data_IF_025098494004
#
_entry.id   IF_025098494004
#
_cell.length_a   1.000
_cell.length_b   1.000
_cell.length_c   1.000
_cell.angle_alpha   90.00
_cell.angle_beta   90.00
_cell.angle_gamma   90.00
#
_symmetry.space_group_name_H-M   'P 1'
#
loop_
_entity.id
_entity.type
_entity.pdbx_description
1 polymer ?
#
# COMPACT_ATOMS: atom_id res chain seq x y z
N UNK A 1 17.23 20.18 26.62
CA UNK A 1 16.58 19.32 26.64
C UNK A 1 14.93 19.72 27.20
N UNK A 2 14.08 20.20 26.53
CA UNK A 2 12.86 20.38 27.38
C UNK A 2 11.92 19.74 27.32
N UNK A 3 11.79 19.02 28.26
CA UNK A 3 11.09 17.58 29.18
C UNK A 3 9.73 17.65 27.55
N UNK A 4 8.96 16.97 27.39
CA UNK A 4 8.04 16.91 26.94
C UNK A 4 6.96 17.00 28.14
N UNK A 5 6.13 17.87 28.75
CA UNK A 5 5.14 17.86 28.80
C UNK A 5 4.36 17.44 27.89
N UNK A 6 3.30 16.74 28.27
CA UNK A 6 2.00 16.14 27.15
C UNK A 6 1.72 17.49 26.69
N UNK A 7 1.72 17.04 24.67
CA UNK A 7 1.70 18.25 23.77
C UNK A 7 0.59 19.09 24.15
N UNK A 8 0.34 20.36 23.85
CA UNK A 8 -0.72 21.06 24.25
C UNK A 8 -1.86 20.59 23.04
N UNK A 9 -1.18 20.00 22.01
CA UNK A 9 -2.62 19.62 20.58
C UNK A 9 -1.88 17.94 21.07
N UNK A 10 -3.68 18.00 20.63
CA UNK A 10 -3.90 16.47 20.60
C UNK A 10 -4.84 15.85 19.99
N UNK A 11 -4.56 14.53 19.52
CA UNK A 11 -5.32 14.11 18.55
C UNK A 11 -6.81 13.54 19.42
N UNK A 12 -8.00 13.87 19.08
CA UNK A 12 -9.19 13.32 19.63
C UNK A 12 -9.68 11.73 18.76
N UNK A 13 -9.72 12.55 17.54
CA UNK A 13 -10.23 11.57 16.60
C UNK A 13 -9.41 11.56 14.99
N UNK A 14 -9.82 10.73 14.64
CA UNK A 14 -9.92 10.87 12.71
C UNK A 14 -10.74 10.48 11.91
N UNK A 15 -11.30 11.27 11.14
CA UNK A 15 -12.41 10.66 9.69
C UNK A 15 -11.01 10.24 8.99
N UNK A 16 -11.90 8.52 8.69
CA UNK A 16 -11.24 8.04 7.43
C UNK A 16 -12.15 7.48 6.90
N UNK A 17 -11.40 7.28 5.26
CA UNK A 17 -12.66 7.49 4.77
C UNK A 17 -11.63 6.65 3.38
N UNK A 18 -12.01 5.60 2.89
CA UNK A 18 -11.14 4.41 2.02
C UNK A 18 -12.93 4.63 1.03
N UNK A 19 -12.26 4.61 0.08
CA UNK A 19 -12.97 5.05 -1.52
C UNK A 19 -12.32 4.24 -2.69
N UNK A 20 -13.63 3.28 -3.10
CA UNK A 20 -13.05 3.07 -4.80
C UNK A 20 -14.10 3.81 -5.67
N UNK A 21 -13.45 4.53 -6.13
CA UNK A 21 -13.95 4.93 -7.63
C UNK A 21 -14.59 3.94 -8.37
N UNK A 22 -15.65 4.15 -8.84
CA UNK A 22 -16.50 3.00 -9.92
C UNK A 22 -15.70 2.78 -11.39
N UNK A 23 -15.44 1.80 -11.89
CA UNK A 23 -14.23 1.23 -13.02
C UNK A 23 -14.01 3.15 -13.75
N UNK A 24 -12.55 3.17 -14.33
CA UNK A 24 -12.73 4.09 -15.37
C UNK A 24 -13.24 5.74 -14.84
N UNK A 25 -13.22 5.88 -13.28
CA UNK A 25 -13.57 7.22 -12.38
C UNK A 25 -12.58 7.88 -11.82
N UNK A 26 -11.34 6.65 -11.93
CA UNK A 26 -10.14 7.11 -10.71
C UNK A 26 -10.10 8.65 -10.64
N UNK A 27 -9.38 9.11 -12.08
CA UNK A 27 -9.23 10.28 -12.52
C UNK A 27 -10.05 11.28 -11.88
N UNK A 28 -11.11 11.21 -12.45
CA UNK A 28 -12.16 11.98 -12.39
C UNK A 28 -12.61 12.31 -10.63
N UNK A 29 -12.63 11.05 -9.94
CA UNK A 29 -12.62 11.01 -8.51
C UNK A 29 -11.71 11.84 -7.98
N UNK A 30 -10.58 12.06 -8.19
CA UNK A 30 -9.17 12.20 -8.00
C UNK A 30 -8.59 13.79 -7.84
N UNK A 31 -9.77 14.59 -9.01
CA UNK A 31 -9.34 15.31 -9.31
C UNK A 31 -10.83 16.23 -8.42
N UNK A 32 -11.81 15.91 -8.43
CA UNK A 32 -13.48 16.36 -7.61
C UNK A 32 -12.60 15.94 -6.17
N UNK A 33 -11.65 15.08 -5.77
CA UNK A 33 -11.18 15.10 -4.19
C UNK A 33 -10.61 16.01 -3.47
N UNK A 34 -9.15 16.33 -4.69
CA UNK A 34 -8.29 17.15 -4.34
C UNK A 34 -8.38 18.27 -4.30
N UNK A 35 -9.49 19.05 -5.49
CA UNK A 35 -9.68 20.77 -5.93
C UNK A 35 -10.82 21.01 -4.71
N UNK A 36 -11.83 20.38 -4.22
CA UNK A 36 -12.91 20.64 -3.78
C UNK A 36 -12.68 19.84 -2.59
N UNK A 37 -13.17 18.77 -2.25
CA UNK A 37 -14.29 17.91 -1.40
C UNK A 37 -13.28 17.75 -0.14
N UNK A 38 -11.41 17.78 -0.47
CA UNK A 38 -11.21 17.55 0.76
C UNK A 38 -11.04 18.99 1.46
N UNK A 39 -11.38 19.91 0.74
CA UNK A 39 -10.95 21.06 1.95
C UNK A 39 -12.50 21.50 1.78
N UNK A 40 -13.57 21.65 1.07
CA UNK A 40 -14.94 21.94 1.55
C UNK A 40 -15.72 21.08 2.76
N UNK A 41 -14.92 19.71 2.71
CA UNK A 41 -15.68 18.64 3.23
C UNK A 41 -15.03 18.49 4.34
N UNK A 42 -14.12 18.88 4.90
CA UNK A 42 -13.21 18.51 5.86
C UNK A 42 -12.33 20.11 6.63
N UNK A 43 -11.17 20.27 5.38
CA UNK A 43 -9.97 20.93 6.07
C UNK A 43 -10.43 22.36 6.25
N UNK A 44 -11.74 23.10 5.91
CA UNK A 44 -12.01 24.03 6.57
C UNK A 44 -12.69 23.66 7.70
N UNK A 45 -13.14 23.08 8.26
CA UNK A 45 -13.91 22.67 9.25
C UNK A 45 -13.60 22.96 10.90
N UNK A 46 -14.00 23.77 12.11
CA UNK A 46 -13.48 24.05 13.31
C UNK A 46 -12.61 22.49 13.77
N UNK A 47 -11.66 22.62 13.97
CA UNK A 47 -11.11 21.61 14.87
C UNK A 47 -10.20 20.88 13.85
N UNK A 48 -10.10 21.01 12.78
CA UNK A 48 -9.30 19.98 12.06
C UNK A 48 -7.82 20.22 11.76
N UNK A 49 -7.01 19.29 12.88
CA UNK A 49 -5.48 19.92 12.56
C UNK A 49 -5.18 19.39 11.51
N UNK A 50 -4.78 18.37 10.64
CA UNK A 50 -3.92 17.88 9.45
C UNK A 50 -5.24 16.88 8.89
N UNK A 51 -4.85 16.89 7.41
CA UNK A 51 -5.17 15.89 6.44
C UNK A 51 -4.25 14.89 5.24
N UNK A 52 -4.22 14.34 5.02
CA UNK A 52 -3.59 13.23 3.87
C UNK A 52 -4.43 12.43 3.21
N UNK A 53 -4.07 12.78 1.74
CA UNK A 53 -4.70 11.80 1.06
C UNK A 53 -3.83 10.70 0.47
N UNK A 54 -4.10 9.67 0.15
CA UNK A 54 -3.22 8.47 -0.14
C UNK A 54 -3.94 7.57 -1.27
N UNK A 55 -3.14 6.92 -2.14
CA UNK A 55 -3.57 5.78 -3.00
C UNK A 55 -3.02 4.72 -3.08
N UNK A 56 -4.00 3.50 -3.22
CA UNK A 56 -3.12 1.88 -3.15
C UNK A 56 -2.63 1.87 -4.50
N UNK A 57 -2.13 1.79 -4.90
CA UNK A 57 -1.00 1.45 -6.38
C UNK A 57 -1.87 -0.32 -6.37
N UNK A 58 -1.30 -0.47 -7.97
CA UNK A 58 -1.84 -2.22 -8.05
C UNK A 58 -0.94 -3.21 -7.34
N UNK A 59 0.26 -3.11 -7.18
CA UNK A 59 1.37 -3.50 -6.24
C UNK A 59 0.89 -3.52 -4.68
N UNK A 60 0.89 -2.53 -4.11
CA UNK A 60 -0.05 -2.47 -2.47
C UNK A 60 -1.51 -3.14 -2.38
N UNK A 61 -1.97 -2.96 -3.55
CA UNK A 61 -3.50 -3.68 -3.41
C UNK A 61 -3.14 -5.36 -3.82
N UNK A 62 -1.88 -6.01 -3.96
CA UNK A 62 -1.42 -7.16 -3.78
C UNK A 62 -0.78 -7.59 -2.27
N UNK A 63 -0.90 -6.86 -1.85
CA UNK A 63 -0.20 -7.33 -0.52
C UNK A 63 -1.22 -7.28 0.68
N UNK A 64 -2.85 -6.60 0.22
CA UNK A 64 -3.65 -6.97 0.81
C UNK A 64 -3.76 -8.47 1.78
N UNK A 65 -4.20 -8.46 2.38
CA UNK A 65 -4.57 -9.67 3.25
C UNK A 65 -5.48 -9.46 4.69
N UNK A 66 -6.43 -10.68 4.88
CA UNK A 66 -7.00 -11.55 4.98
C UNK A 66 -8.05 -11.22 3.65
N UNK A 67 -8.51 -13.23 2.72
CA UNK A 67 -8.68 -12.75 1.72
C UNK A 67 -9.75 -12.33 1.47
N UNK A 68 -10.97 -12.31 2.88
CA UNK A 68 -12.30 -11.86 3.08
C UNK A 68 -12.49 -11.37 4.44
N UNK A 69 -13.35 -10.36 5.03
CA UNK A 69 -13.58 -10.34 6.18
C UNK A 69 -15.42 -10.04 6.46
N UNK A 70 -15.97 -9.67 7.35
CA UNK A 70 -17.04 -9.70 7.70
C UNK A 70 -17.40 -7.82 6.98
N UNK A 71 -16.06 -7.12 7.45
CA UNK A 71 -16.07 -6.06 7.52
C UNK A 71 -15.25 -5.41 5.98
N UNK A 72 -14.58 -6.01 5.41
CA UNK A 72 -14.10 -5.72 3.68
C UNK A 72 -14.16 -7.38 3.00
N UNK A 73 -15.67 -7.65 2.27
CA UNK A 73 -15.65 -8.66 1.84
C UNK A 73 -14.96 -8.63 0.39
N UNK A 74 -14.46 -8.12 0.40
CA UNK A 74 -13.68 -7.68 -1.08
C UNK A 74 -12.60 -7.03 -0.96
N UNK A 75 -11.52 -7.66 -0.51
CA UNK A 75 -10.19 -6.53 -0.06
C UNK A 75 -9.53 -6.04 -1.03
N UNK A 76 -9.14 -6.32 -2.03
CA UNK A 76 -9.11 -5.32 -3.40
C UNK A 76 -9.31 -4.28 -3.52
N UNK A 77 -10.53 -3.65 -3.12
CA UNK A 77 -11.34 -2.53 -3.07
C UNK A 77 -10.76 -1.75 -1.98
N UNK A 78 -10.89 0.08 -2.76
CA UNK A 78 -10.32 0.77 -1.81
C UNK A 78 -8.97 1.64 -2.66
N UNK A 79 -8.94 2.28 -3.46
CA UNK A 79 -8.48 2.49 -4.05
C UNK A 79 -7.60 3.85 -3.15
N UNK A 80 -8.47 4.69 -3.35
CA UNK A 80 -7.96 5.94 -2.31
C UNK A 80 -8.22 5.76 -0.46
N UNK A 81 -7.31 6.37 0.24
CA UNK A 81 -7.75 6.83 1.75
C UNK A 81 -7.31 8.40 1.36
N UNK A 82 -8.44 8.80 2.27
CA UNK A 82 -8.53 10.05 2.98
C UNK A 82 -8.48 10.20 4.21
N UNK A 83 -7.37 10.56 5.28
CA UNK A 83 -7.55 10.65 6.56
C UNK A 83 -7.08 12.07 7.03
N UNK A 84 -8.21 12.39 8.83
CA UNK A 84 -8.39 13.59 9.04
C UNK A 84 -7.88 13.55 10.12
N UNK A 85 -6.93 14.44 10.78
CA UNK A 85 -7.31 14.82 12.46
C UNK A 85 -7.77 15.86 12.76
N UNK A 86 -8.98 15.44 13.87
CA UNK A 86 -9.34 15.96 14.46
C UNK A 86 -8.74 16.45 16.05
N UNK A 87 -8.61 17.61 16.37
CA UNK A 87 -8.41 18.46 18.28
C UNK A 87 -9.37 17.68 18.88
N UNK A 88 -8.86 17.21 20.33
CA UNK A 88 -9.56 16.38 21.72
C UNK A 88 -10.49 17.26 22.29
N UNK A 89 -9.85 18.61 22.03
CA UNK A 89 -11.05 19.30 22.52
C UNK A 89 -12.25 19.75 22.00
N UNK A 90 -12.29 19.89 20.63
CA UNK A 90 -13.17 20.20 19.63
C UNK A 90 -13.93 19.21 18.95
N UNK A 91 -13.79 17.59 19.78
CA UNK A 91 -14.51 16.89 18.29
C UNK A 91 -15.85 16.80 18.24
N UNK A 92 -16.62 17.28 19.31
CA UNK A 92 -18.46 17.40 19.48
C UNK A 92 -18.61 18.56 18.22
N UNK A 93 -17.92 19.88 17.95
CA UNK A 93 -17.89 21.14 17.57
C UNK A 93 -17.72 20.58 15.71
N UNK A 94 -16.46 19.95 16.05
CA UNK A 94 -16.48 19.60 14.22
C UNK A 94 -17.45 18.21 13.79
N UNK A 95 -17.87 17.74 14.67
CA UNK A 95 -19.05 16.50 14.48
C UNK A 95 -20.49 17.12 13.99
N UNK A 96 -20.89 18.52 14.52
CA UNK A 96 -21.91 18.97 13.77
C UNK A 96 -21.18 19.85 12.84
N UNK A 97 -20.37 20.19 13.02
CA UNK A 97 -19.89 21.23 11.67
C UNK A 97 -19.40 19.87 10.18
N UNK A 98 -19.23 19.09 10.40
CA UNK A 98 -19.25 17.51 9.41
C UNK A 98 -20.25 17.42 8.62
N UNK A 99 -21.70 17.16 9.74
CA UNK A 99 -22.54 17.00 9.03
C UNK A 99 -23.34 18.23 8.78
N UNK A 100 -23.34 19.19 8.73
CA UNK A 100 -23.66 20.36 8.52
C UNK A 100 -23.22 20.71 6.86
N UNK A 101 -21.73 20.57 6.40
CA UNK A 101 -21.03 20.60 5.61
C UNK A 101 -21.07 19.37 4.14
N UNK A 102 -21.97 18.11 4.88
CA UNK A 102 -22.24 17.00 3.90
C UNK A 102 -23.73 17.13 3.45
N UNK A 103 -24.57 18.11 4.31
CA UNK A 103 -25.74 18.02 3.41
C UNK A 103 -25.82 19.32 2.81
N UNK A 104 -24.62 20.40 3.06
CA UNK A 104 -24.77 21.50 2.32
C UNK A 104 -23.77 20.70 0.83
N UNK A 105 -23.07 20.48 0.98
CA UNK A 105 -22.35 20.09 -0.56
C UNK A 105 -23.23 19.07 -1.33
N UNK A 106 -24.09 18.19 -0.50
CA UNK A 106 -25.23 17.62 -0.72
C UNK A 106 -26.55 18.33 -1.49
N UNK A 107 -26.97 19.41 -0.77
CA UNK A 107 -28.09 20.09 -1.49
C UNK A 107 -27.38 21.19 -2.79
N UNK A 108 -26.34 21.11 -2.71
CA UNK A 108 -25.39 22.11 -3.93
C UNK A 108 -24.91 21.39 -4.91
N UNK A 109 -25.05 19.94 -4.71
CA UNK A 109 -24.81 18.82 -6.12
C UNK A 109 -23.17 18.85 -5.88
N UNK A 110 -22.53 19.06 -4.79
CA UNK A 110 -21.19 18.87 -5.20
C UNK A 110 -20.12 17.53 -4.68
N UNK A 111 -21.03 16.79 -4.25
CA UNK A 111 -20.62 15.09 -3.83
C UNK A 111 -20.98 14.25 -5.13
N UNK A 112 -19.77 13.49 -5.16
CA UNK A 112 -19.54 12.51 -6.48
C UNK A 112 -20.17 11.89 -6.13
N UNK A 113 -21.18 10.70 -6.94
CA UNK A 113 -21.67 9.16 -6.81
C UNK A 113 -21.32 8.52 -7.21
N UNK A 114 -20.20 8.85 -8.27
CA UNK A 114 -19.34 7.20 -9.09
C UNK A 114 -17.83 7.12 -8.63
N UNK A 115 -18.64 6.40 -7.11
CA UNK A 115 -18.28 5.78 -5.94
C UNK A 115 -18.56 5.41 -5.10
N UNK A 116 -17.79 3.91 -4.33
CA UNK A 116 -18.47 3.39 -3.28
C UNK A 116 -17.04 3.54 -2.04
N UNK A 117 -18.38 4.00 -0.87
CA UNK A 117 -17.03 3.51 0.23
C UNK A 117 -16.70 2.61 0.85
N UNK A 118 -15.64 2.35 0.66
CA UNK A 118 -15.44 0.91 1.22
C UNK A 118 -15.30 0.79 2.91
N UNK A 119 -14.41 1.82 3.10
CA UNK A 119 -14.86 2.09 4.50
C UNK A 119 -14.62 3.48 4.85
N UNK A 120 -15.66 3.90 5.59
CA UNK A 120 -15.99 5.47 6.30
C UNK A 120 -16.09 5.28 7.72
N UNK A 121 -15.49 6.22 8.77
CA UNK A 121 -15.37 5.63 9.96
C UNK A 121 -14.95 7.23 10.47
N UNK A 122 -15.46 7.02 11.57
CA UNK A 122 -14.87 8.26 12.80
C UNK A 122 -14.58 7.12 13.75
N UNK A 123 -13.08 7.46 14.15
CA UNK A 123 -12.13 6.76 15.03
C UNK A 123 -11.84 7.30 15.96
N UNK A 124 -11.39 6.84 17.36
CA UNK A 124 -11.12 7.81 18.79
C UNK A 124 -9.86 7.30 18.41
N UNK A 125 -9.28 8.59 19.09
CA UNK A 125 -7.34 8.27 18.96
C UNK A 125 -6.87 7.40 20.51
N UNK A 126 -6.37 5.96 20.35
CA UNK A 126 -5.80 5.29 21.81
C UNK A 126 -4.83 6.03 21.76
N UNK A 127 -3.63 5.41 21.10
CA UNK A 127 -2.30 5.39 21.90
C UNK A 127 -1.33 5.72 20.50
N UNK A 128 -0.33 6.16 20.71
CA UNK A 128 1.29 5.45 19.44
C UNK A 128 2.15 4.78 20.18
N UNK A 129 2.54 3.92 19.50
CA UNK A 129 3.47 3.01 19.68
C UNK A 129 5.14 4.06 18.66
N UNK A 130 6.19 4.23 19.10
CA UNK A 130 7.38 4.29 18.37
C UNK A 130 8.45 3.70 18.15
N UNK A 131 9.16 3.11 17.29
CA UNK A 131 10.46 2.65 17.36
C UNK A 131 11.57 3.41 17.86
N UNK A 132 11.72 4.58 17.25
CA UNK A 132 12.76 5.30 17.74
C UNK A 132 12.57 6.43 19.14
N UNK A 133 13.60 7.10 19.44
CA UNK A 133 13.73 7.75 21.20
C UNK A 133 13.49 8.96 20.68
N UNK A 134 13.32 9.61 19.22
CA UNK A 134 13.10 10.64 18.97
C UNK A 134 12.17 10.80 17.78
N UNK A 135 10.82 10.32 18.10
CA UNK A 135 9.98 10.01 16.64
C UNK A 135 9.32 11.26 16.29
N UNK A 136 8.62 11.38 15.18
CA UNK A 136 7.97 12.30 14.82
C UNK A 136 6.44 12.29 15.87
N UNK A 137 6.09 13.09 16.67
CA UNK A 137 5.13 12.88 16.91
C UNK A 137 3.64 12.76 16.48
N UNK A 138 2.82 12.07 16.76
CA UNK A 138 1.36 11.57 16.61
C UNK A 138 0.97 12.45 15.83
N UNK A 139 0.46 13.58 16.35
CA UNK A 139 -0.14 14.69 15.56
C UNK A 139 0.40 15.66 14.87
N UNK A 140 1.98 15.50 13.85
CA UNK A 140 2.06 15.56 12.86
C UNK A 140 2.90 14.69 11.96
N UNK A 141 1.97 13.67 12.07
CA UNK A 141 2.96 12.31 11.25
C UNK A 141 2.09 12.52 9.60
N UNK A 142 0.51 13.07 9.58
CA UNK A 142 0.41 13.36 8.03
C UNK A 142 0.58 14.74 7.67
N UNK A 143 1.71 15.80 8.16
CA UNK A 143 2.15 16.65 8.09
C UNK A 143 3.72 16.19 7.60
N UNK A 144 4.17 15.17 8.18
CA UNK A 144 5.75 14.57 7.81
C UNK A 144 5.77 14.28 6.52
N UNK A 145 4.75 13.56 5.71
CA UNK A 145 4.76 13.06 4.71
C UNK A 145 5.46 12.04 4.56
N UNK A 146 5.75 10.78 5.33
CA UNK A 146 5.56 9.28 4.98
C UNK A 146 5.99 8.98 3.74
N UNK A 147 7.18 8.42 2.99
CA UNK A 147 6.62 7.98 1.84
C UNK A 147 5.58 6.78 1.45
N UNK A 148 5.39 6.40 2.70
CA UNK A 148 3.79 5.35 2.36
C UNK A 148 3.03 5.18 3.61
N UNK A 149 1.76 4.57 3.77
CA UNK A 149 0.63 4.01 4.82
C UNK A 149 0.51 2.67 4.56
N UNK A 150 0.69 2.22 5.86
CA UNK A 150 0.17 0.23 6.01
C UNK A 150 -1.08 0.84 6.73
N UNK A 151 -2.01 0.38 6.56
CA UNK A 151 -3.36 0.30 7.40
C UNK A 151 -3.83 -1.24 8.04
N UNK A 152 -4.07 -1.56 9.21
CA UNK A 152 -4.13 -2.33 9.92
C UNK A 152 -6.18 -1.95 10.32
N UNK A 153 -6.68 -3.28 10.18
CA UNK A 153 -7.95 -3.22 10.96
C UNK A 153 -8.07 -4.73 11.27
N UNK A 154 -7.74 -4.81 12.72
CA UNK A 154 -7.83 -5.46 13.46
C UNK A 154 -8.96 -5.92 14.74
N UNK A 155 -9.51 -6.73 14.94
CA UNK A 155 -10.44 -6.91 16.66
C UNK A 155 -9.88 -7.72 17.35
N UNK A 156 -10.74 -7.44 18.51
CA UNK A 156 -10.36 -8.99 19.81
C UNK A 156 -10.44 -9.95 19.24
N UNK A 157 -10.18 -10.96 20.14
CA UNK A 157 -10.57 -12.22 19.78
C UNK A 157 -11.78 -12.19 20.92
N UNK A 158 -12.38 -13.47 20.60
CA UNK A 158 -13.42 -13.46 21.73
C UNK A 158 -13.09 -13.46 23.55
N UNK A 159 -14.01 -13.41 24.00
CA UNK A 159 -14.17 -12.62 25.36
C UNK A 159 -12.98 -12.18 25.79
N UNK A 160 -12.10 -11.08 24.92
CA UNK A 160 -11.00 -10.46 25.13
C UNK A 160 -11.64 -9.04 25.27
N UNK A 161 -11.32 -8.24 26.00
CA UNK A 161 -12.01 -6.93 26.09
C UNK A 161 -11.34 -5.58 25.81
N UNK A 162 -12.00 -4.76 25.11
CA UNK A 162 -11.20 -3.67 24.48
C UNK A 162 -10.24 -2.95 25.35
N UNK A 163 -10.33 -2.65 26.35
CA UNK A 163 -8.90 -2.24 26.94
C UNK A 163 -7.74 -2.89 27.34
N UNK A 164 -8.18 -4.48 27.20
CA UNK A 164 -7.13 -5.43 27.21
C UNK A 164 -6.05 -5.22 25.80
N UNK A 165 -7.17 -5.52 24.55
CA UNK A 165 -6.86 -5.72 23.35
C UNK A 165 -5.84 -4.58 23.65
N UNK A 166 -6.03 -2.92 23.83
CA UNK A 166 -5.56 -1.77 23.42
C UNK A 166 -3.82 -2.05 24.01
N UNK A 167 -3.81 -2.12 25.80
CA UNK A 167 -3.17 -2.46 26.86
C UNK A 167 -2.24 -3.60 26.02
N UNK A 168 -2.12 -4.58 25.63
CA UNK A 168 -1.65 -5.67 24.77
C UNK A 168 -1.11 -5.11 23.48
N UNK A 169 -1.51 -4.63 22.98
CA UNK A 169 -1.19 -3.67 21.17
C UNK A 169 -0.19 -2.91 21.92
N UNK A 170 -0.01 -1.99 22.87
CA UNK A 170 0.51 -1.01 23.22
C UNK A 170 2.16 -1.32 23.74
N UNK A 171 1.66 -2.45 24.44
CA UNK A 171 2.82 -2.69 25.51
C UNK A 171 3.74 -3.83 25.62
N UNK A 172 2.76 -5.13 24.23
CA UNK A 172 3.45 -6.29 24.29
C UNK A 172 3.88 -6.44 22.58
N UNK A 173 2.58 -6.69 21.75
CA UNK A 173 2.83 -6.56 20.80
C UNK A 173 3.52 -5.52 19.58
N UNK A 174 3.06 -4.76 19.74
CA UNK A 174 3.39 -3.56 18.95
C UNK A 174 5.07 -2.79 18.93
N UNK A 175 5.62 -2.68 19.91
CA UNK A 175 7.23 -2.27 20.38
C UNK A 175 7.73 -4.02 19.47
N UNK A 176 7.64 -5.06 19.63
CA UNK A 176 8.16 -5.92 18.86
C UNK A 176 8.27 -6.05 17.37
N UNK A 177 7.33 -5.43 16.96
CA UNK A 177 6.96 -5.59 15.52
C UNK A 177 7.67 -3.98 14.92
N UNK A 178 7.47 -3.08 15.56
CA UNK A 178 8.25 -1.75 15.53
C UNK A 178 9.75 -2.10 15.29
N UNK A 179 10.41 -2.70 16.66
CA UNK A 179 12.01 -2.46 16.26
C UNK A 179 12.30 -3.24 15.53
N UNK A 180 13.14 -2.47 14.54
CA UNK A 180 14.14 -2.87 13.31
C UNK A 180 13.72 -2.72 12.21
N UNK A 181 12.18 -2.45 12.02
CA UNK A 181 11.34 -2.61 10.86
C UNK A 181 11.25 -1.18 10.20
N UNK A 182 10.75 -1.05 8.75
CA UNK A 182 10.32 0.35 8.34
C UNK A 182 9.12 1.28 8.80
N UNK A 183 8.69 0.90 10.51
CA UNK A 183 7.94 1.30 10.45
C UNK A 183 8.37 2.51 11.48
N UNK A 184 8.48 3.55 11.75
CA UNK A 184 9.07 4.40 12.79
C UNK A 184 8.04 4.82 13.88
N UNK A 185 6.23 4.89 13.26
CA UNK A 185 5.52 5.06 14.11
C UNK A 185 4.42 4.35 14.14
N UNK A 186 3.26 3.87 14.82
CA UNK A 186 1.97 2.78 14.61
C UNK A 186 1.08 4.01 15.79
N UNK A 187 0.13 4.41 15.10
CA UNK A 187 -1.33 5.22 15.95
C UNK A 187 -2.37 4.42 15.89
N UNK A 188 -2.57 3.94 16.82
CA UNK A 188 -3.83 2.97 17.32
C UNK A 188 -5.42 4.33 17.28
N UNK A 189 -6.32 3.20 16.66
CA UNK A 189 -7.93 4.32 17.36
C UNK A 189 -8.69 3.26 17.25
N UNK A 190 -10.13 3.34 18.21
CA UNK A 190 -10.98 2.26 18.06
C UNK A 190 -12.50 3.01 17.24
N UNK A 191 -13.04 1.97 17.10
CA UNK A 191 -14.11 2.68 15.97
C UNK A 191 -15.28 3.01 16.95
N UNK A 192 -15.82 4.00 16.60
CA UNK A 192 -16.91 5.00 17.17
C UNK A 192 -18.36 4.12 16.82
N UNK A 193 -19.01 3.39 17.34
CA UNK A 193 -20.30 3.32 16.82
C UNK A 193 -20.98 4.56 15.69
N UNK A 194 -21.66 4.66 14.97
CA UNK A 194 -22.69 5.68 14.19
C UNK A 194 -23.69 6.03 15.48
N UNK A 195 -23.44 7.68 15.73
CA UNK A 195 -24.51 7.93 16.41
C UNK A 195 -25.63 8.62 15.86
N UNK A 196 -26.64 8.30 15.76
CA UNK A 196 -28.00 9.11 14.80
C UNK A 196 -28.28 8.30 13.46
N UNK A 197 -28.73 9.31 12.77
CA UNK A 197 -29.07 8.99 11.15
C UNK A 197 -28.01 8.52 10.36
N UNK A 198 -27.47 7.52 9.92
CA UNK A 198 -26.32 7.24 9.38
C UNK A 198 -26.56 7.05 8.01
N UNK A 199 -26.46 7.92 6.68
CA UNK A 199 -26.23 8.28 5.12
C UNK A 199 -26.39 6.84 4.57
N UNK A 200 -27.43 6.85 4.07
CA UNK A 200 -28.06 5.22 3.39
C UNK A 200 -26.74 4.78 2.87
N UNK A 201 -25.56 5.46 1.87
CA UNK A 201 -24.64 4.87 1.26
C UNK A 201 -23.06 4.58 2.31
N UNK A 202 -23.39 4.48 3.19
CA UNK A 202 -22.05 3.90 4.22
C UNK A 202 -22.52 2.56 4.44
N UNK A 203 -21.16 2.07 4.12
CA UNK A 203 -21.02 0.75 4.93
C UNK A 203 -21.53 0.21 6.65
N UNK A 204 -22.50 -0.12 6.71
CA UNK A 204 -22.79 -0.33 8.38
C UNK A 204 -21.76 -1.17 8.88
N UNK A 205 -21.07 -1.57 10.10
CA UNK A 205 -20.35 -2.22 10.85
C UNK A 205 -21.15 -2.53 11.74
N UNK A 206 -21.16 -3.95 11.58
CA UNK A 206 -21.60 -4.96 12.43
C UNK A 206 -21.59 -5.38 13.95
N UNK A 207 -20.04 -4.58 13.89
CA UNK A 207 -19.68 -4.70 15.09
C UNK A 207 -18.46 -3.97 15.65
N UNK A 208 -18.84 -2.65 15.53
CA UNK A 208 -17.84 -1.41 15.76
C UNK A 208 -16.81 -1.65 16.95
N UNK A 209 -17.88 -2.40 18.09
CA UNK A 209 -17.01 -2.33 19.59
C UNK A 209 -16.13 -3.41 19.32
N UNK A 210 -15.80 -4.45 18.70
CA UNK A 210 -14.46 -4.86 18.97
C UNK A 210 -13.42 -4.46 18.09
N UNK A 211 -13.37 -3.60 17.27
CA UNK A 211 -12.19 -3.39 16.14
C UNK A 211 -12.05 -2.13 17.27
N UNK A 212 -10.30 -2.27 15.96
CA UNK A 212 -9.66 -0.99 16.15
C UNK A 212 -8.80 -0.94 14.49
N UNK A 213 -8.33 -0.03 14.33
CA UNK A 213 -7.91 0.53 13.33
C UNK A 213 -6.25 1.22 13.55
N UNK A 214 -5.38 0.66 13.03
CA UNK A 214 -3.99 1.25 12.76
C UNK A 214 -3.81 2.09 11.44
N UNK A 215 -2.80 3.28 11.64
CA UNK A 215 -1.72 4.13 10.82
C UNK A 215 -0.04 3.23 11.20
N UNK A 216 0.19 2.79 10.30
CA UNK A 216 1.53 1.88 10.44
C UNK A 216 2.13 3.39 10.05
N UNK A 217 2.67 4.21 9.87
CA UNK A 217 3.59 5.17 9.27
C UNK A 217 4.84 4.54 8.86
N UNK A 218 5.22 4.53 7.24
CA UNK A 218 6.30 3.95 6.34
C UNK A 218 7.51 4.73 5.99
N UNK A 219 8.77 4.08 6.44
CA UNK A 219 10.03 5.98 5.93
C UNK A 219 10.82 5.10 4.86
N UNK A 220 10.37 3.93 4.19
CA UNK A 220 11.22 2.98 2.88
C UNK A 220 10.12 3.09 1.83
N UNK A 221 10.09 2.59 0.87
CA UNK A 221 9.59 2.56 -0.07
C UNK A 221 8.24 1.44 -0.29
N UNK A 222 7.27 1.79 0.29
CA UNK A 222 6.23 1.22 0.50
C UNK A 222 5.93 -0.34 -0.36
N UNK A 223 6.61 -0.66 -1.54
CA UNK A 223 6.34 -1.58 -2.34
C UNK A 223 7.69 -2.76 -1.71
N UNK A 224 8.16 -1.93 -1.64
CA UNK A 224 9.40 -2.95 -0.85
C UNK A 224 9.47 -3.36 0.26
N UNK A 225 8.38 -3.28 1.02
CA UNK A 225 7.85 -3.60 2.48
C UNK A 225 6.85 -4.99 2.33
N UNK A 226 7.21 -5.53 1.11
CA UNK A 226 6.17 -6.94 1.57
C UNK A 226 6.37 -8.05 2.74
N UNK A 227 7.97 -8.26 2.80
CA UNK A 227 8.23 -9.53 3.91
C UNK A 227 7.61 -8.08 5.28
N UNK A 228 8.00 -7.11 5.43
CA UNK A 228 7.50 -6.59 6.46
C UNK A 228 5.46 -6.59 7.07
N UNK A 229 5.05 -6.20 6.00
CA UNK A 229 3.92 -6.83 5.87
C UNK A 229 3.14 -7.99 6.65
N UNK A 230 4.10 -8.94 5.70
CA UNK A 230 3.56 -10.21 5.68
C UNK A 230 4.07 -10.79 7.39
N UNK A 231 5.06 -10.08 7.92
CA UNK A 231 5.19 -10.10 9.22
C UNK A 231 4.56 -9.42 10.38
N UNK A 232 3.88 -8.60 10.27
CA UNK A 232 2.93 -7.99 10.91
C UNK A 232 1.43 -8.97 10.83
N UNK A 233 0.91 -9.23 9.45
CA UNK A 233 0.09 -9.96 9.55
C UNK A 233 0.04 -11.45 10.14
N UNK A 234 1.19 -12.05 10.00
CA UNK A 234 1.55 -13.53 10.75
C UNK A 234 1.71 -13.24 11.91
N UNK A 235 1.88 -11.84 12.80
CA UNK A 235 1.77 -11.92 14.47
C UNK A 235 0.83 -11.72 14.65
N UNK A 236 -0.31 -10.99 14.03
CA UNK A 236 -1.48 -10.45 14.38
C UNK A 236 -2.08 -12.11 14.17
N UNK A 237 -2.13 -12.81 13.44
CA UNK A 237 -2.67 -14.06 12.97
C UNK A 237 -2.36 -15.24 14.26
N UNK A 238 -1.05 -15.37 14.63
CA UNK A 238 -0.90 -15.90 15.55
C UNK A 238 -0.80 -15.44 17.04
N UNK A 239 -1.21 -14.36 17.03
CA UNK A 239 -1.44 -13.83 18.51
C UNK A 239 -2.99 -14.62 19.28
N UNK A 240 -2.65 -14.84 20.60
CA UNK A 240 -3.93 -15.01 21.45
C UNK A 240 -5.61 -13.84 21.74
N UNK A 241 -4.67 -12.95 21.13
CA UNK A 241 -5.19 -11.59 22.03
C UNK A 241 -6.29 -10.70 20.59
N UNK A 242 -5.61 -10.38 19.33
CA UNK A 242 -6.31 -9.90 18.31
C UNK A 242 -6.22 -10.81 17.34
N UNK A 243 -7.18 -10.35 16.15
CA UNK A 243 -6.97 -11.01 14.72
C UNK A 243 -6.64 -10.08 13.78
N UNK A 244 -6.42 -10.38 12.47
CA UNK A 244 -6.17 -9.43 11.71
C UNK A 244 -7.75 -9.45 10.90
N UNK A 245 -8.36 -8.44 10.34
CA UNK A 245 -9.76 -8.48 9.46
C UNK A 245 -9.40 -7.85 8.06
N UNK A 246 -8.07 -6.97 8.05
CA UNK A 246 -8.01 -6.51 6.63
C UNK A 246 -6.84 -5.38 7.10
N UNK A 247 -5.67 -5.47 5.99
CA UNK A 247 -4.65 -4.67 5.63
C UNK A 247 -4.51 -4.12 4.24
N UNK A 248 -3.97 -3.14 4.13
CA UNK A 248 -3.58 -2.40 2.94
C UNK A 248 -2.69 -1.63 3.41
N UNK A 249 -1.71 -1.42 2.12
CA UNK A 249 -1.03 -0.31 1.48
C UNK A 249 -1.22 0.84 0.64
N UNK A 250 -0.56 1.99 1.48
CA UNK A 250 -1.09 3.21 0.22
C UNK A 250 0.81 4.16 0.40
N UNK A 251 0.63 4.59 -0.86
CA UNK A 251 1.52 5.67 -0.88
C UNK A 251 1.10 7.60 -1.16
N UNK A 252 1.17 8.54 -0.69
CA UNK A 252 0.77 9.34 -0.79
C UNK A 252 0.69 10.21 -2.18
N UNK A 253 -0.84 10.77 -2.42
CA UNK A 253 -0.94 11.58 -3.78
C UNK A 253 -0.05 12.94 -3.91
N UNK A 254 0.04 12.88 -4.88
CA UNK A 254 0.75 14.37 -5.81
C UNK A 254 0.11 15.13 -6.04
N UNK A 255 -0.48 16.72 -5.33
CA UNK A 255 -1.72 17.12 -5.68
C UNK A 255 -1.34 18.03 -6.97
N UNK A 256 -2.39 17.68 -7.69
CA UNK A 256 -2.34 18.52 -9.30
C UNK A 256 -2.08 17.66 -9.94
N UNK A 257 -1.55 16.24 -10.46
CA UNK A 257 -0.82 15.41 -10.73
C UNK A 257 -1.94 14.44 -10.93
N UNK A 258 -1.30 13.49 -12.38
CA UNK A 258 -2.23 12.13 -11.76
C UNK A 258 -1.11 10.76 -11.10
N UNK A 259 0.53 11.10 -10.66
CA UNK A 259 0.72 10.38 -10.45
C UNK A 259 0.48 8.93 -9.97
N UNK A 260 0.80 7.79 -10.03
CA UNK A 260 -0.01 6.35 -8.96
C UNK A 260 -1.18 6.25 -9.54
N UNK A 261 -2.36 7.27 -9.74
CA UNK A 261 -3.90 7.11 -10.15
C UNK A 261 -3.70 6.70 -11.93
N UNK A 262 -2.87 7.42 -12.40
CA UNK A 262 -2.51 6.69 -13.95
C UNK A 262 -2.10 5.04 -13.83
N UNK A 263 -1.47 4.16 -12.69
CA UNK A 263 -1.40 3.15 -12.67
C UNK A 263 -2.43 2.36 -12.12
N UNK A 264 -3.48 2.93 -11.39
CA UNK A 264 -4.80 2.24 -11.10
C UNK A 264 -5.98 2.19 -12.16
N UNK A 265 -5.61 3.13 -13.25
CA UNK A 265 -6.11 3.43 -14.76
C UNK A 265 -6.18 2.14 -16.12
N UNK A 266 -4.46 2.08 -15.81
CA UNK A 266 -4.24 1.08 -16.84
C UNK A 266 -4.47 -0.01 -16.22
N UNK A 267 -4.02 -0.47 -15.21
CA UNK A 267 -4.56 -2.26 -14.26
C UNK A 267 -6.31 -2.34 -14.59
N UNK A 268 -7.45 -1.21 -14.49
CA UNK A 268 -8.49 -1.46 -14.79
C UNK A 268 -9.07 -1.33 -16.01
N UNK A 269 -7.75 -0.92 -16.96
CA UNK A 269 -7.97 -1.41 -18.86
C UNK A 269 -7.51 -2.79 -19.30
N UNK A 270 -7.23 -3.44 -17.89
CA UNK A 270 -6.27 -4.61 -18.50
C UNK A 270 -5.56 -4.49 -19.48
N UNK A 271 -4.80 -3.50 -19.41
CA UNK A 271 -3.47 -2.94 -19.63
C UNK A 271 -2.56 -3.09 -18.88
N UNK A 272 -1.88 -4.20 -18.39
CA UNK A 272 -0.44 -4.73 -17.32
C UNK A 272 0.11 -3.50 -18.09
N UNK A 273 0.60 -2.35 -17.00
CA UNK A 273 1.15 -1.29 -17.11
C UNK A 273 2.46 -1.79 -17.68
N UNK A 274 2.76 -1.51 -19.01
CA UNK A 274 4.02 -2.07 -19.54
C UNK A 274 4.78 -0.73 -18.54
N UNK A 275 5.69 -1.11 -18.25
CA UNK A 275 6.70 -1.37 -16.88
C UNK A 275 7.01 0.32 -17.39
N UNK A 276 7.08 1.61 -16.86
CA UNK A 276 7.21 2.99 -17.41
C UNK A 276 8.94 3.32 -17.02
N UNK A 277 9.27 2.37 -16.44
CA UNK A 277 11.24 2.02 -16.34
C UNK A 277 11.97 1.01 -16.47
N UNK A 278 12.86 1.57 -16.82
CA UNK A 278 14.10 0.36 -17.55
C UNK A 278 14.23 -0.80 -15.85
N UNK A 279 14.07 -0.14 -14.58
CA UNK A 279 14.21 -0.59 -12.98
C UNK A 279 12.70 -1.76 -13.47
N UNK A 280 11.56 -1.62 -13.43
CA UNK A 280 10.17 -1.89 -13.44
C UNK A 280 10.62 -3.24 -14.22
N UNK A 281 10.34 -2.96 -15.57
CA UNK A 281 10.47 -3.72 -16.60
C UNK A 281 11.52 -5.16 -16.31
N UNK A 282 12.49 -5.13 -15.83
CA UNK A 282 13.60 -6.23 -15.13
C UNK A 282 12.77 -7.09 -14.00
N UNK A 283 12.78 -6.16 -12.97
CA UNK A 283 11.54 -6.55 -11.96
C UNK A 283 10.73 -7.44 -12.75
N UNK A 284 9.60 -6.97 -13.56
CA UNK A 284 8.67 -7.93 -14.19
C UNK A 284 9.22 -8.88 -14.95
N UNK A 285 10.30 -8.72 -15.50
CA UNK A 285 11.04 -9.84 -16.28
C UNK A 285 11.11 -10.77 -15.19
N UNK A 286 11.61 -10.66 -13.82
CA UNK A 286 12.58 -11.24 -12.68
C UNK A 286 10.98 -12.62 -12.48
N UNK A 287 9.72 -11.57 -12.40
CA UNK A 287 8.70 -11.82 -11.94
C UNK A 287 8.47 -13.08 -12.43
N UNK A 288 7.85 -12.79 -13.70
CA UNK A 288 7.14 -13.52 -15.27
C UNK A 288 8.59 -14.78 -15.80
N UNK A 289 9.61 -14.71 -15.13
CA UNK A 289 10.64 -16.40 -15.25
C UNK A 289 10.17 -16.90 -13.91
N UNK A 290 10.45 -16.89 -13.00
CA UNK A 290 9.81 -17.26 -11.33
C UNK A 290 8.38 -17.86 -11.65
N UNK A 291 7.56 -17.60 -12.13
CA UNK A 291 6.12 -17.54 -12.74
C UNK A 291 6.13 -18.57 -13.72
N UNK A 292 6.82 -18.27 -14.78
CA UNK A 292 6.20 -18.75 -15.96
C UNK A 292 5.77 -18.62 -16.71
N UNK A 293 5.78 -16.95 -16.36
CA UNK A 293 4.38 -16.38 -17.20
C UNK A 293 5.03 -16.67 -19.04
N UNK A 294 3.59 -17.07 -19.18
CA UNK A 294 3.84 -17.44 -20.83
C UNK A 294 3.75 -16.33 -22.16
N UNK A 295 3.78 -15.31 -21.09
CA UNK A 295 3.88 -13.55 -21.78
C UNK A 295 5.21 -13.42 -21.29
N UNK A 296 5.96 -13.84 -20.97
CA UNK A 296 7.27 -13.29 -20.70
C UNK A 296 8.13 -12.53 -22.07
N UNK A 297 7.83 -13.09 -22.77
CA UNK A 297 8.17 -12.13 -24.33
C UNK A 297 7.66 -11.08 -25.03
N UNK A 298 6.08 -10.39 -24.26
CA UNK A 298 6.35 -9.53 -24.30
C UNK A 298 6.50 -8.49 -23.87
N UNK A 299 7.58 -8.72 -22.65
CA UNK A 299 8.99 -7.58 -22.35
C UNK A 299 9.74 -7.31 -23.31
N UNK A 300 10.22 -8.52 -24.06
CA UNK A 300 11.17 -8.06 -25.26
C UNK A 300 10.65 -7.04 -26.35
N UNK A 301 11.91 -6.40 -27.13
CA UNK A 301 11.64 -5.98 -28.54
C UNK A 301 11.40 -7.39 -29.52
N UNK A 302 10.68 -6.87 -30.56
CA UNK A 302 10.60 -7.64 -31.85
C UNK A 302 11.89 -8.40 -32.40
N UNK A 303 13.03 -7.37 -32.34
CA UNK A 303 14.36 -7.53 -32.72
C UNK A 303 15.32 -8.22 -31.41
N UNK A 304 14.65 -7.94 -29.95
CA UNK A 304 15.75 -8.44 -28.66
C UNK A 304 16.83 -9.49 -29.13
N UNK A 305 17.75 -9.54 -28.35
CA UNK A 305 19.05 -10.45 -28.37
C UNK A 305 18.74 -10.64 -27.05
N UNK A 306 19.08 -12.60 -26.75
CA UNK A 306 19.75 -12.99 -25.52
C UNK A 306 21.12 -13.23 -25.73
N UNK A 307 21.84 -13.29 -25.35
CA UNK A 307 23.18 -13.35 -25.34
C UNK A 307 24.11 -13.56 -24.30
N UNK A 308 24.53 -15.03 -23.99
CA UNK A 308 25.13 -15.43 -23.18
C UNK A 308 25.77 -16.95 -23.75
N UNK A 309 26.77 -17.81 -22.94
CA UNK A 309 27.14 -18.57 -22.91
C UNK A 309 28.19 -18.81 -24.31
N UNK A 310 28.37 -17.96 -25.01
CA UNK A 310 28.80 -17.66 -26.80
C UNK A 310 27.44 -18.00 -27.74
N UNK A 311 26.58 -18.12 -27.08
CA UNK A 311 24.86 -18.04 -27.58
C UNK A 311 24.09 -16.74 -27.65
N UNK A 312 23.69 -16.86 -29.17
CA UNK A 312 22.82 -15.58 -29.36
C UNK A 312 21.54 -15.85 -29.91
N UNK A 313 20.56 -15.61 -29.28
CA UNK A 313 18.89 -15.82 -29.69
C UNK A 313 18.33 -14.51 -30.13
N UNK A 314 17.87 -14.41 -30.90
CA UNK A 314 17.90 -13.61 -32.21
C UNK A 314 16.10 -13.27 -32.37
N UNK A 315 15.36 -11.91 -31.86
CA UNK A 315 13.87 -12.34 -32.08
C UNK A 315 13.23 -12.56 -30.76
N UNK A 316 11.59 -12.23 -31.22
CA UNK A 316 10.77 -12.79 -29.55
C UNK A 316 10.63 -14.18 -29.82
N UNK A 317 10.31 -14.51 -31.32
CA UNK A 317 9.97 -15.88 -31.00
C UNK A 317 10.74 -16.68 -30.94
N UNK A 318 12.00 -16.46 -30.91
CA UNK A 318 12.92 -17.48 -30.18
C UNK A 318 13.67 -17.31 -29.22
N UNK A 319 13.35 -16.17 -28.31
CA UNK A 319 13.62 -16.20 -27.21
C UNK A 319 12.60 -16.91 -26.51
N UNK A 320 11.11 -16.86 -26.64
CA UNK A 320 9.99 -17.27 -26.80
C UNK A 320 10.36 -19.19 -26.20
N UNK A 321 10.95 -19.59 -27.67
CA UNK A 321 10.89 -20.96 -27.68
C UNK A 321 12.31 -21.63 -26.63
N UNK A 322 13.12 -20.74 -26.39
CA UNK A 322 14.32 -20.57 -25.35
C UNK A 322 14.18 -20.62 -24.24
N UNK A 323 13.30 -19.83 -23.64
CA UNK A 323 12.11 -20.06 -22.36
C UNK A 323 11.75 -21.19 -22.11
N UNK A 324 10.62 -21.57 -22.91
CA UNK A 324 10.09 -23.17 -22.99
C UNK A 324 10.96 -23.77 -22.70
N UNK A 325 11.70 -24.26 -23.76
CA UNK A 325 12.74 -25.29 -23.55
C UNK A 325 13.65 -25.10 -22.04
N UNK A 326 13.82 -24.09 -21.54
CA UNK A 326 14.46 -24.01 -20.36
C UNK A 326 13.68 -24.25 -19.09
N UNK A 327 11.97 -23.60 -18.90
CA UNK A 327 11.19 -24.15 -18.27
C UNK A 327 10.45 -25.51 -18.05
N UNK A 328 10.88 -26.46 -19.31
CA UNK A 328 10.69 -27.83 -19.62
C UNK A 328 11.92 -28.79 -18.80
N UNK A 329 12.86 -27.87 -18.71
CA UNK A 329 14.16 -28.85 -18.53
C UNK A 329 15.00 -28.16 -17.25
N UNK A 330 14.57 -27.27 -17.15
CA UNK A 330 15.49 -26.68 -15.67
C UNK A 330 14.51 -25.79 -14.39
N UNK A 331 13.65 -25.18 -15.38
CA UNK A 331 12.70 -24.70 -14.56
C UNK A 331 13.20 -23.19 -13.68
N UNK A 332 13.78 -22.52 -14.20
CA UNK A 332 14.62 -21.60 -12.96
C UNK A 332 14.22 -20.99 -12.36
N UNK A 333 14.71 -20.56 -10.94
CA UNK A 333 14.30 -19.45 -10.03
C UNK A 333 15.15 -18.45 -9.77
N UNK A 334 15.34 -17.63 -10.54
CA UNK A 334 16.44 -16.56 -10.04
C UNK A 334 16.08 -15.64 -8.49
N UNK A 335 16.93 -15.42 -8.54
CA UNK A 335 16.50 -14.82 -6.88
C UNK A 335 17.76 -13.51 -6.60
N UNK A 336 17.33 -12.17 -6.88
CA UNK A 336 18.55 -11.41 -6.79
C UNK A 336 19.54 -11.64 -5.34
N UNK A 337 20.53 -10.74 -5.26
CA UNK A 337 21.26 -10.97 -4.33
C UNK A 337 21.66 -9.80 -3.37
N UNK A 338 21.07 -8.43 -4.45
CA UNK A 338 20.82 -7.09 -4.11
C UNK A 338 19.73 -6.35 -4.88
N UNK A 339 20.06 -5.03 -4.68
CA UNK A 339 19.19 -4.33 -5.53
C UNK A 339 19.70 -3.75 -7.04
N UNK A 340 18.61 -3.36 -7.99
CA UNK A 340 18.97 -3.88 -9.17
C UNK A 340 19.93 -2.84 -9.53
N UNK A 341 21.11 -2.81 -10.33
CA UNK A 341 21.87 -1.52 -10.60
C UNK A 341 21.41 -0.52 -11.95
N UNK A 342 20.93 0.47 -12.10
CA UNK A 342 20.68 1.00 -12.83
C UNK A 342 21.45 2.40 -13.30
N UNK A 343 21.51 2.36 -14.61
CA UNK A 343 22.52 3.31 -15.39
C UNK A 343 21.53 3.97 -16.50
N UNK A 344 20.74 4.75 -16.67
CA UNK A 344 19.98 5.36 -17.75
C UNK A 344 19.08 3.95 -18.41
N UNK A 345 19.25 3.69 -19.28
CA UNK A 345 18.68 2.57 -19.66
C UNK A 345 19.22 1.53 -19.64
N UNK A 346 20.04 1.25 -18.84
CA UNK A 346 20.95 -0.48 -18.60
C UNK A 346 20.51 -0.60 -17.38
N UNK A 347 20.13 -1.47 -16.85
CA UNK A 347 19.62 -2.69 -15.61
C UNK A 347 21.19 -3.58 -15.40
N UNK A 348 21.26 -3.81 -14.70
CA UNK A 348 22.53 -5.05 -13.89
C UNK A 348 21.88 -5.69 -12.74
N UNK A 349 21.66 -6.90 -12.57
CA UNK A 349 21.15 -8.29 -11.70
C UNK A 349 22.20 -8.92 -11.15
N UNK A 350 22.79 -8.89 -10.47
CA UNK A 350 23.71 -10.13 -9.74
C UNK A 350 22.65 -11.17 -8.98
N UNK A 351 22.55 -12.40 -9.22
CA UNK A 351 21.32 -13.19 -9.08
C UNK A 351 21.78 -14.71 -9.00
N UNK A 352 21.04 -15.30 -7.66
CA UNK A 352 21.47 -16.94 -7.75
C UNK A 352 20.43 -17.16 -8.28
N UNK A 353 20.77 -18.34 -9.45
CA UNK A 353 19.36 -19.44 -10.21
C UNK A 353 19.26 -21.04 -9.15
N UNK A 354 18.26 -20.79 -9.30
CA UNK A 354 17.94 -21.91 -8.80
C UNK A 354 17.67 -22.86 -9.40
N UNK A 355 18.24 -24.41 -10.06
CA UNK A 355 17.66 -24.78 -11.06
C UNK A 355 17.13 -26.91 -10.61
N UNK A 356 15.85 -27.05 -11.34
CA UNK A 356 15.40 -28.21 -10.05
C UNK A 356 16.37 -29.28 -10.25
N UNK A 357 17.07 -29.77 -8.63
CA UNK A 357 18.05 -30.69 -8.94
C UNK A 357 19.14 -30.67 -9.11
N UNK A 358 19.85 -29.21 -9.01
CA UNK A 358 21.22 -28.55 -8.65
C UNK A 358 21.33 -27.49 -8.15
N UNK A 359 22.78 -27.52 -7.44
CA UNK A 359 23.22 -26.17 -6.84
C UNK A 359 23.13 -24.88 -7.41
N UNK A 360 22.58 -23.78 -6.60
CA UNK A 360 22.50 -22.46 -6.98
C UNK A 360 23.78 -21.92 -7.95
N UNK A 361 23.22 -21.35 -9.43
CA UNK A 361 24.35 -21.22 -9.96
C UNK A 361 24.45 -19.22 -9.97
N UNK A 362 25.88 -18.66 -10.03
CA UNK A 362 25.38 -17.28 -9.26
C UNK A 362 25.80 -16.90 -10.78
N UNK A 363 25.14 -16.00 -11.41
CA UNK A 363 24.88 -15.32 -12.65
C UNK A 363 24.77 -13.90 -12.36
N UNK A 364 25.17 -13.06 -13.65
CA UNK A 364 25.33 -11.15 -13.95
C UNK A 364 24.13 -11.20 -14.68
N UNK A 365 23.40 -10.77 -14.59
CA UNK A 365 22.45 -10.37 -16.30
C UNK A 365 22.39 -9.14 -16.08
N UNK A 366 22.74 -8.45 -17.22
CA UNK A 366 22.61 -6.87 -18.39
C UNK A 366 21.49 -7.12 -19.24
N UNK A 367 20.93 -6.14 -18.93
CA UNK A 367 19.38 -5.54 -19.82
C UNK A 367 20.18 -4.13 -19.90
N UNK A 368 19.22 -4.09 -21.74
CA UNK A 368 19.29 -2.97 -22.35
C UNK A 368 18.00 -2.36 -22.74
N UNK A 369 17.19 -1.54 -22.23
CA UNK A 369 15.99 -1.09 -22.16
C UNK A 369 16.01 0.06 -23.17
N UNK A 370 14.93 0.20 -24.49
CA UNK A 370 14.74 0.98 -24.93
C UNK A 370 13.23 0.89 -25.50
N UNK A 371 12.49 2.03 -25.52
CA UNK A 371 11.27 1.98 -25.69
C UNK A 371 10.55 1.64 -24.73
N UNK A 372 10.94 0.87 -23.77
CA UNK A 372 10.02 0.63 -22.60
C UNK A 372 9.95 -0.72 -23.03
N UNK A 373 10.82 -1.79 -23.87
CA UNK A 373 10.87 -2.83 -23.98
C UNK A 373 12.82 -3.46 -24.04
N UNK A 374 13.10 -4.75 -23.56
CA UNK A 374 14.15 -5.11 -22.99
C UNK A 374 14.98 -5.17 -24.55
N UNK A 375 15.56 -4.62 -25.01
CA UNK A 375 16.13 -4.90 -26.48
C UNK A 375 17.55 -5.85 -26.38
N UNK A 376 18.11 -5.80 -25.16
CA UNK A 376 18.82 -7.14 -25.31
C UNK A 376 19.09 -7.66 -23.40
N UNK A 377 19.07 -9.46 -23.51
CA UNK A 377 19.55 -9.40 -22.13
C UNK A 377 20.95 -10.06 -22.34
N UNK A 378 22.04 -9.83 -22.01
CA UNK A 378 23.34 -10.30 -21.60
C UNK A 378 23.30 -11.27 -20.24
N UNK A 379 23.88 -12.20 -19.96
CA UNK A 379 24.00 -13.16 -18.95
C UNK A 379 25.64 -13.98 -18.76
N UNK A 380 26.35 -13.61 -17.55
CA UNK A 380 27.18 -14.56 -17.60
C UNK A 380 27.23 -15.13 -16.47
N UNK A 381 27.77 -16.45 -16.18
CA UNK A 381 28.08 -17.09 -14.91
C UNK A 381 29.36 -16.23 -13.74
N UNK A 382 29.07 -15.95 -13.00
CA UNK A 382 29.90 -15.64 -12.05
C UNK A 382 30.51 -16.42 -10.95
N UNK A 383 30.68 -17.40 -11.35
CA UNK A 383 31.55 -18.98 -10.93
C UNK A 383 33.13 -18.69 -11.83
N UNK A 384 34.08 -18.18 -10.87
CA UNK A 384 35.54 -18.71 -11.12
C UNK A 384 35.79 -20.29 -10.76
#
# INVERSE_FOLDING_TARGET
MIPMQEPPVRIGMMLYTLIEPHPGRHRAYNRWYERDHFYSGVMTLPGTLSGQRWVATPALKALRGPDASPMVPDPVRGSFLTTYYVDADRTAEWDAAASDAVHRLGADGRLWPERDHVLTRFVDYAHAVYRDGEPVPAVQTLDHRYPGLLTVVGRGRADVGRAEVLTHLRDALLPELVAGSPFPSVLTFTMRPFEGERPPDLPVDPDPASRFLQLWFVEADPESCADAVAAVLAAYEADPVVAPEWVGGFVPTVPGTDTHVDLLEAAAAGVAAAPSTPRGLVEEYFRRVRTRDPRLTELFADDARLVGLGTITEGRAAIDAFYAQINETAAPVPTPRGPLLVQGTRVAAEIDIRIAGGDPVHVIDLFEVVDGRIAQLTYFLAQY
#
